data_IF_700917537482
#
_entry.id   IF_700917537482
#
_cell.length_a   1.000
_cell.length_b   1.000
_cell.length_c   1.000
_cell.angle_alpha   90.00
_cell.angle_beta   90.00
_cell.angle_gamma   90.00
#
_symmetry.space_group_name_H-M   'P 1'
#
loop_
_entity.id
_entity.type
_entity.pdbx_description
1 polymer ?
#
# COMPACT_ATOMS: atom_id res chain seq x y z
N UNK A 1 -31.55 28.08 -25.99
CA UNK A 1 -29.75 28.35 -26.92
C UNK A 1 -29.18 26.82 -26.34
N UNK A 2 -28.36 26.56 -27.40
CA UNK A 2 -27.89 24.81 -27.36
C UNK A 2 -26.74 25.26 -27.11
N UNK A 3 -25.92 24.16 -26.20
CA UNK A 3 -25.00 24.63 -25.24
C UNK A 3 -23.91 23.17 -25.60
N UNK A 4 -22.95 23.16 -25.91
CA UNK A 4 -21.82 22.37 -26.21
C UNK A 4 -21.96 20.79 -25.14
N UNK A 5 -22.00 19.77 -25.23
CA UNK A 5 -22.17 18.37 -24.38
C UNK A 5 -21.12 18.86 -23.33
N UNK A 6 -20.38 18.77 -23.40
CA UNK A 6 -19.11 18.88 -22.56
C UNK A 6 -18.61 20.29 -21.48
N UNK A 7 -19.22 21.61 -22.03
CA UNK A 7 -18.68 22.90 -21.54
C UNK A 7 -19.96 23.30 -21.44
N UNK A 8 -20.92 23.90 -20.79
CA UNK A 8 -21.91 25.28 -21.07
C UNK A 8 -20.82 26.44 -21.74
N UNK A 9 -20.54 26.45 -22.99
CA UNK A 9 -20.23 27.34 -23.64
C UNK A 9 -21.27 27.58 -25.06
N UNK A 10 -21.39 27.95 -25.41
CA UNK A 10 -22.17 28.09 -27.05
C UNK A 10 -21.51 27.31 -27.73
N UNK A 11 -22.37 26.78 -28.78
CA UNK A 11 -21.67 25.27 -29.87
C UNK A 11 -20.98 26.10 -30.47
N UNK A 12 -20.94 27.48 -31.17
CA UNK A 12 -20.00 27.73 -32.19
C UNK A 12 -18.30 28.32 -31.63
N UNK A 13 -18.30 27.29 -30.53
CA UNK A 13 -16.97 27.48 -30.26
C UNK A 13 -15.86 26.89 -30.68
N UNK A 14 -14.50 26.56 -31.31
CA UNK A 14 -13.60 26.17 -31.88
C UNK A 14 -13.11 24.63 -30.05
N UNK A 15 -13.73 24.04 -30.02
CA UNK A 15 -13.40 23.03 -29.05
C UNK A 15 -12.28 23.04 -29.25
N UNK A 16 -10.63 22.50 -28.59
CA UNK A 16 -9.49 21.95 -28.96
C UNK A 16 -9.05 20.37 -28.73
N UNK A 17 -10.40 19.58 -27.83
CA UNK A 17 -10.44 18.55 -27.95
C UNK A 17 -11.37 17.61 -29.29
N UNK A 18 -11.56 18.46 -29.68
CA UNK A 18 -12.21 17.36 -31.43
C UNK A 18 -11.32 16.39 -31.91
N UNK A 19 -11.16 15.55 -31.24
CA UNK A 19 -10.64 14.30 -31.64
C UNK A 19 -11.32 13.60 -32.61
N UNK A 20 -11.87 14.36 -33.67
CA UNK A 20 -12.55 13.39 -35.17
C UNK A 20 -11.93 14.07 -36.03
N UNK A 21 -10.36 14.22 -36.76
CA UNK A 21 -10.19 13.77 -37.99
C UNK A 21 -8.98 12.60 -37.97
N UNK A 22 -10.00 11.68 -38.12
CA UNK A 22 -9.19 10.45 -39.43
C UNK A 22 -7.68 9.82 -39.24
N UNK A 23 -7.46 8.72 -38.64
CA UNK A 23 -7.30 7.31 -39.31
C UNK A 23 -6.52 6.42 -39.02
N UNK A 24 -7.84 5.56 -38.03
CA UNK A 24 -8.37 4.05 -38.86
C UNK A 24 -6.65 3.10 -38.05
N UNK A 25 -5.75 3.40 -36.88
CA UNK A 25 -4.81 2.34 -37.22
C UNK A 25 -3.74 2.73 -36.55
N UNK A 26 -4.00 3.17 -35.57
CA UNK A 26 -3.24 2.90 -34.56
C UNK A 26 -4.41 2.17 -32.81
N UNK A 27 -5.27 1.87 -33.31
CA UNK A 27 -6.55 1.03 -32.26
C UNK A 27 -5.93 -0.35 -32.73
N UNK A 28 -5.63 -0.27 -31.02
CA UNK A 28 -5.63 -1.98 -30.28
C UNK A 28 -5.00 -1.69 -28.75
N UNK A 29 -4.04 -1.09 -29.17
CA UNK A 29 -3.01 -1.30 -27.48
C UNK A 29 -3.26 0.22 -27.22
N UNK A 30 -3.74 1.15 -27.49
CA UNK A 30 -3.62 2.47 -27.01
C UNK A 30 -5.18 3.12 -26.42
N UNK A 31 -6.44 1.91 -26.25
CA UNK A 31 -7.85 1.91 -26.21
C UNK A 31 -7.69 1.49 -24.80
N UNK A 32 -7.43 2.27 -23.52
CA UNK A 32 -7.44 2.02 -22.37
C UNK A 32 -6.89 3.71 -22.24
N UNK A 33 -7.63 4.97 -22.46
CA UNK A 33 -7.15 6.32 -21.70
C UNK A 33 -7.65 5.79 -20.02
N UNK A 34 -6.68 5.17 -19.86
CA UNK A 34 -7.41 4.91 -18.37
C UNK A 34 -6.47 6.11 -17.98
N UNK A 35 -7.45 6.98 -17.51
CA UNK A 35 -7.61 8.78 -16.87
C UNK A 35 -5.91 8.20 -15.41
N UNK A 36 -5.22 8.83 -15.07
CA UNK A 36 -4.99 8.89 -14.01
C UNK A 36 -6.11 8.83 -12.78
N UNK A 37 -7.22 9.28 -13.00
CA UNK A 37 -8.55 9.24 -12.23
C UNK A 37 -8.93 8.06 -12.39
N UNK A 38 -8.92 7.25 -13.24
CA UNK A 38 -9.51 5.93 -13.73
C UNK A 38 -7.99 4.89 -13.04
N UNK A 39 -7.26 4.82 -13.05
CA UNK A 39 -6.08 4.02 -12.47
C UNK A 39 -6.44 4.29 -10.90
N UNK A 40 -6.41 5.54 -10.53
CA UNK A 40 -6.59 6.27 -8.86
C UNK A 40 -7.81 5.35 -8.40
N UNK A 41 -8.97 5.35 -8.99
CA UNK A 41 -10.45 4.60 -8.90
C UNK A 41 -10.84 3.12 -9.64
N UNK A 42 -9.61 2.81 -10.06
CA UNK A 42 -9.38 1.56 -10.29
C UNK A 42 -8.96 0.66 -9.37
N UNK A 43 -7.71 1.75 -8.46
CA UNK A 43 -6.89 1.49 -7.18
C UNK A 43 -8.04 1.84 -5.87
N UNK A 44 -8.91 2.72 -6.04
CA UNK A 44 -9.68 2.78 -5.14
C UNK A 44 -10.96 2.07 -5.02
N UNK A 45 -10.54 0.47 -5.59
CA UNK A 45 -11.10 -0.66 -4.84
C UNK A 45 -10.10 -0.91 -4.05
N UNK A 46 -10.51 0.29 -2.26
CA UNK A 46 -9.88 -0.41 -1.47
C UNK A 46 -8.26 -1.31 -1.37
N UNK A 47 -7.26 -0.24 -1.83
CA UNK A 47 -5.87 -1.34 -1.70
C UNK A 47 -5.81 -1.84 -0.45
N UNK A 48 -5.99 -3.31 0.00
CA UNK A 48 -6.11 -3.92 1.11
C UNK A 48 -4.71 -4.72 1.01
N UNK A 49 -4.20 -5.18 1.81
CA UNK A 49 -3.07 -6.12 2.38
C UNK A 49 -3.23 -7.57 1.93
N UNK A 50 -3.83 -7.81 1.48
CA UNK A 50 -4.71 -8.84 0.52
C UNK A 50 -3.94 -8.74 -0.59
N UNK A 51 -4.80 -7.21 -1.62
CA UNK A 51 -4.73 -7.35 -2.92
C UNK A 51 -2.82 -6.63 -2.95
N UNK A 52 -2.12 -6.30 -2.31
CA UNK A 52 -0.83 -5.87 -1.56
C UNK A 52 0.29 -7.63 -2.02
N UNK A 53 -0.63 -8.09 -0.92
CA UNK A 53 -0.38 -9.63 -1.36
C UNK A 53 -0.41 -10.80 -2.44
N UNK A 54 -1.74 -9.98 -3.15
CA UNK A 54 -1.87 -10.78 -4.51
C UNK A 54 -0.99 -10.38 -5.62
N UNK A 55 -0.66 -9.24 -5.23
CA UNK A 55 0.04 -8.37 -6.52
C UNK A 55 1.69 -8.89 -6.58
N UNK A 56 2.28 -9.07 -5.31
CA UNK A 56 3.21 -9.31 -5.23
C UNK A 56 3.70 -10.90 -5.78
N UNK A 57 2.92 -11.88 -5.28
CA UNK A 57 2.87 -13.09 -5.37
C UNK A 57 2.70 -13.54 -7.71
N UNK A 58 1.81 -12.50 -7.77
CA UNK A 58 1.84 -12.47 -9.63
C UNK A 58 2.88 -11.99 -10.16
N UNK A 59 3.99 -11.16 -9.44
CA UNK A 59 4.64 -10.08 -10.32
C UNK A 59 4.05 -8.89 -10.72
N UNK A 60 3.05 -8.31 -10.60
CA UNK A 60 2.72 -6.97 -10.48
C UNK A 60 2.71 -6.22 -9.79
N UNK A 61 3.80 -6.63 -8.83
CA UNK A 61 4.11 -5.09 -8.03
C UNK A 61 5.50 -5.79 -7.27
N UNK A 62 6.76 -5.07 -7.30
CA UNK A 62 7.91 -5.31 -6.39
C UNK A 62 8.02 -4.86 -5.46
N UNK A 63 9.03 -5.54 -4.49
CA UNK A 63 8.82 -5.67 -2.82
C UNK A 63 9.00 -4.15 -2.42
N UNK A 64 10.04 -3.16 -3.33
CA UNK A 64 10.00 -1.64 -2.79
C UNK A 64 8.72 -1.10 -2.28
N UNK A 65 8.21 -1.29 -3.74
CA UNK A 65 6.80 -1.24 -4.01
C UNK A 65 5.92 -1.59 -2.77
N UNK A 66 5.91 -2.79 -1.90
CA UNK A 66 5.11 -3.37 -1.35
C UNK A 66 5.00 -3.01 0.18
N UNK A 67 6.41 -2.36 0.03
CA UNK A 67 6.98 -2.22 1.47
C UNK A 67 6.23 -0.92 1.56
N UNK A 68 6.46 -0.21 0.73
CA UNK A 68 5.80 1.59 0.82
C UNK A 68 4.51 1.55 1.39
N UNK A 69 3.37 0.97 0.68
CA UNK A 69 2.20 0.86 1.04
C UNK A 69 1.49 -0.20 2.01
N UNK A 70 2.78 -1.56 2.82
CA UNK A 70 2.30 -1.71 3.60
C UNK A 70 2.61 -0.56 4.74
N UNK A 71 3.65 -0.24 4.98
CA UNK A 71 3.88 0.82 5.65
C UNK A 71 3.13 1.89 6.02
N UNK A 72 2.46 2.16 4.85
CA UNK A 72 1.38 3.77 4.61
C UNK A 72 0.32 3.02 5.37
N UNK A 73 -0.25 1.68 4.89
CA UNK A 73 -1.40 0.92 5.74
C UNK A 73 -0.75 0.69 7.23
N UNK A 74 0.11 0.49 7.65
CA UNK A 74 0.40 0.27 9.42
C UNK A 74 -0.12 1.60 9.84
N UNK A 75 0.63 2.87 9.43
CA UNK A 75 0.59 3.88 9.93
C UNK A 75 -0.50 4.67 10.12
N UNK A 76 -1.36 4.59 8.55
CA UNK A 76 -2.34 5.03 8.51
C UNK A 76 -3.88 4.54 9.10
N UNK A 77 -3.99 3.03 9.35
CA UNK A 77 -4.87 2.18 9.83
C UNK A 77 -5.12 2.54 11.25
N UNK A 78 -6.54 3.20 11.26
CA UNK A 78 -6.43 2.58 13.21
C UNK A 78 -7.56 1.93 13.61
N UNK A 79 -7.53 0.73 12.55
CA UNK A 79 -7.59 -0.50 12.89
C UNK A 79 -7.28 -1.84 12.71
N UNK A 80 -6.98 -2.07 14.26
CA UNK A 80 -6.42 -3.38 14.51
C UNK A 80 -6.49 -4.15 13.87
N UNK A 81 -7.31 -5.10 13.41
CA UNK A 81 -7.18 -5.76 12.39
C UNK A 81 -6.28 -6.04 10.80
N UNK A 82 -6.35 -4.60 10.50
CA UNK A 82 -5.53 -4.34 9.02
C UNK A 82 -4.32 -4.07 9.23
N UNK A 83 -3.97 -2.95 10.78
CA UNK A 83 -2.41 -3.30 11.14
C UNK A 83 -2.02 -4.68 11.42
N UNK A 84 -2.41 -5.78 12.09
CA UNK A 84 -1.93 -6.96 12.51
C UNK A 84 -1.89 -7.40 11.30
N UNK A 85 -2.56 -7.17 10.63
CA UNK A 85 -2.44 -8.35 8.81
C UNK A 85 -1.39 -7.48 7.95
N UNK A 86 -1.54 -6.43 8.21
CA UNK A 86 0.31 -5.67 6.99
C UNK A 86 1.16 -5.97 8.08
N UNK A 87 1.45 -6.03 9.64
CA UNK A 87 2.48 -6.54 9.95
C UNK A 87 2.50 -8.25 9.76
N UNK A 88 2.16 -8.91 9.69
CA UNK A 88 1.74 -10.05 9.14
C UNK A 88 2.68 -10.41 7.58
N UNK A 89 2.01 -9.48 6.56
CA UNK A 89 2.41 -9.40 5.22
C UNK A 89 4.02 -9.18 5.30
N UNK A 90 4.58 -8.15 5.93
CA UNK A 90 5.90 -8.28 5.52
C UNK A 90 6.49 -9.62 5.93
N UNK A 91 6.30 -10.60 6.92
CA UNK A 91 7.01 -11.84 7.26
C UNK A 91 6.41 -12.66 5.62
N UNK A 92 5.29 -13.22 5.79
CA UNK A 92 4.51 -13.78 4.37
C UNK A 92 5.50 -13.54 2.92
N UNK A 93 5.79 -12.82 2.56
CA UNK A 93 6.34 -11.73 1.63
C UNK A 93 7.98 -11.71 1.94
N UNK A 94 8.50 -11.81 3.13
CA UNK A 94 9.72 -12.25 3.47
C UNK A 94 10.45 -10.41 3.24
N UNK A 95 9.66 -9.81 3.21
CA UNK A 95 10.31 -8.22 3.08
C UNK A 95 11.58 -7.84 4.01
N UNK A 96 12.73 -8.53 3.52
CA UNK A 96 13.78 -7.90 4.23
C UNK A 96 14.50 -7.09 3.91
N UNK A 97 14.21 -5.77 4.08
CA UNK A 97 14.44 -4.02 3.60
C UNK A 97 14.42 -3.41 5.38
N UNK A 98 15.66 -2.41 5.64
CA UNK A 98 15.79 -1.60 6.26
C UNK A 98 14.75 -0.63 6.81
N UNK A 99 13.73 -0.12 5.41
CA UNK A 99 12.46 0.25 5.73
C UNK A 99 11.31 -0.71 6.51
N UNK A 100 11.42 -1.61 6.43
CA UNK A 100 10.23 -2.33 7.34
C UNK A 100 10.94 -2.81 8.60
N UNK A 101 12.70 -2.79 8.72
CA UNK A 101 12.63 -2.71 10.40
C UNK A 101 12.18 -1.58 10.71
N UNK A 102 12.91 -0.44 10.70
CA UNK A 102 12.27 1.30 11.47
C UNK A 102 10.69 0.82 11.24
N UNK A 103 10.27 0.64 10.13
CA UNK A 103 8.93 0.90 10.76
C UNK A 103 8.24 -0.19 11.73
N UNK A 104 8.59 -1.26 11.58
CA UNK A 104 8.16 -2.53 12.96
C UNK A 104 8.97 -2.18 14.31
N UNK A 105 9.95 -1.57 14.61
CA UNK A 105 10.93 -1.05 15.50
C UNK A 105 10.00 0.08 16.52
N UNK A 106 9.12 1.27 15.38
CA UNK A 106 8.63 2.45 15.66
C UNK A 106 7.13 1.63 16.27
N UNK A 107 6.47 0.84 15.10
CA UNK A 107 5.34 0.13 15.61
C UNK A 107 5.43 -0.84 17.11
N UNK A 108 6.66 -1.29 17.31
CA UNK A 108 6.16 -1.99 18.63
C UNK A 108 6.82 -0.93 19.52
N UNK A 109 7.24 0.15 19.47
CA UNK A 109 7.89 1.25 21.03
C UNK A 109 6.43 2.02 20.74
N UNK A 110 5.55 2.49 20.03
CA UNK A 110 4.28 3.02 19.87
C UNK A 110 3.58 2.42 20.55
N UNK A 111 3.29 1.17 20.05
CA UNK A 111 1.75 0.17 19.68
C UNK A 111 1.07 -0.16 20.82
N UNK A 112 0.41 0.11 21.76
CA UNK A 112 -0.86 0.17 23.16
C UNK A 112 -0.65 -0.98 23.29
N UNK A 113 -1.52 -1.90 21.87
CA UNK A 113 -2.20 -3.16 22.35
C UNK A 113 -0.96 -4.23 22.70
N UNK A 114 -0.91 -5.13 23.22
CA UNK A 114 -0.36 -6.14 23.99
C UNK A 114 -0.07 -6.96 23.00
N UNK A 115 -1.33 -7.35 22.45
CA UNK A 115 -1.43 -8.50 20.96
C UNK A 115 -0.81 -8.12 19.54
N UNK A 116 -1.32 -6.94 19.29
CA UNK A 116 -0.71 -6.27 17.87
C UNK A 116 0.97 -5.91 19.00
N UNK A 117 1.57 -5.61 19.16
CA UNK A 117 3.01 -5.70 19.90
C UNK A 117 3.52 -7.05 19.93
N UNK A 118 3.04 -7.86 20.23
CA UNK A 118 3.53 -9.35 20.03
C UNK A 118 3.93 -9.98 18.86
N UNK A 119 2.49 -9.83 17.92
CA UNK A 119 2.59 -10.07 16.35
C UNK A 119 3.91 -9.27 15.93
N UNK A 120 3.88 -8.11 16.14
CA UNK A 120 5.15 -7.19 15.48
C UNK A 120 6.70 -7.97 15.90
N UNK A 121 6.17 -7.97 17.13
CA UNK A 121 7.66 -9.39 17.96
C UNK A 121 7.97 -10.09 17.14
N UNK A 122 7.33 -11.06 17.27
CA UNK A 122 7.45 -12.36 16.41
C UNK A 122 7.69 -12.12 15.07
N UNK A 123 7.16 -11.35 14.06
CA UNK A 123 7.73 -10.75 13.13
C UNK A 123 8.98 -10.10 13.28
N UNK A 124 9.03 -9.36 13.50
CA UNK A 124 10.87 -8.79 13.63
C UNK A 124 11.81 -9.55 14.25
N UNK A 125 11.69 -10.40 14.85
CA UNK A 125 12.38 -11.11 15.47
C UNK A 125 12.36 -12.35 14.41
N UNK A 126 12.10 -12.87 13.20
CA UNK A 126 11.93 -13.74 12.58
C UNK A 126 12.45 -13.42 11.23
N UNK A 127 12.28 -11.60 10.67
CA UNK A 127 13.06 -11.34 9.53
C UNK A 127 14.05 -10.45 9.77
N UNK A 128 14.44 -10.14 10.85
CA UNK A 128 15.61 -9.33 11.44
C UNK A 128 16.37 -10.16 13.10
N UNK A 129 16.53 -11.31 13.11
CA UNK A 129 16.71 -11.82 13.92
C UNK A 129 18.21 -11.89 14.93
N UNK A 130 19.36 -10.82 13.74
CA UNK A 130 20.33 -10.12 14.39
C UNK A 130 20.23 -8.88 15.07
N UNK A 131 19.62 -8.07 14.35
CA UNK A 131 19.13 -6.85 14.65
C UNK A 131 17.85 -6.50 15.64
N UNK A 132 17.23 -7.36 15.80
CA UNK A 132 15.87 -7.45 16.92
C UNK A 132 16.31 -7.33 18.33
N UNK A 133 17.86 -8.17 18.63
CA UNK A 133 18.14 -8.76 19.43
C UNK A 133 17.84 -7.64 21.25
N UNK A 134 18.66 -6.13 20.34
CA UNK A 134 18.17 -5.07 21.82
C UNK A 134 16.89 -4.79 21.56
N UNK A 135 16.39 -4.47 21.11
CA UNK A 135 14.94 -4.37 20.76
C UNK A 135 14.11 -5.49 21.37
N UNK A 136 13.86 -6.75 21.34
CA UNK A 136 13.81 -7.75 22.07
C UNK A 136 14.08 -7.31 23.82
N UNK A 137 15.16 -7.02 23.94
CA UNK A 137 15.50 -7.34 25.72
C UNK A 137 15.03 -5.71 25.96
N UNK A 138 14.83 -4.51 25.23
CA UNK A 138 14.24 -3.58 25.69
C UNK A 138 12.28 -3.83 26.11
N UNK A 139 11.98 -4.61 24.95
CA UNK A 139 10.52 -4.83 25.28
C UNK A 139 10.43 -5.62 26.52
N UNK A 140 11.12 -6.92 26.22
CA UNK A 140 10.45 -7.81 27.40
C UNK A 140 11.19 -6.95 29.55
N UNK A 141 11.52 -5.99 29.21
CA UNK A 141 12.23 -5.05 30.27
C UNK A 141 11.01 -4.33 30.90
N UNK A 142 10.60 -3.71 29.93
CA UNK A 142 9.45 -2.67 30.42
C UNK A 142 8.69 -2.65 29.99
N UNK A 143 7.63 -4.04 29.42
CA UNK A 143 6.31 -4.49 29.40
C UNK A 143 6.17 -5.88 29.93
N UNK A 144 6.63 -6.37 30.48
CA UNK A 144 6.33 -7.65 31.59
C UNK A 144 5.36 -8.92 30.78
N UNK A 145 5.76 -8.73 29.61
CA UNK A 145 4.42 -9.74 28.63
C UNK A 145 5.13 -10.65 27.75
N UNK A 146 6.62 -11.15 27.61
CA UNK A 146 7.22 -11.56 27.12
C UNK A 146 7.80 -12.90 27.39
N UNK A 147 7.47 -14.47 27.96
CA UNK A 147 8.17 -15.34 28.45
C UNK A 147 9.12 -15.83 27.12
N UNK A 148 10.88 -16.59 27.57
CA UNK A 148 11.74 -16.24 26.73
C UNK A 148 11.52 -17.73 25.23
#
# INVERSE_FOLDING_TARGET
MRFCSKHRLPENHECPFDLKKSSEFEESLNRWDILYQDALDFMSQELTVAKIYEYVTTKHMNDEEAIELLNYILESSEDIEIQKISVLAFKVLKLKDEKVFIALENFILSEEDPSLRKTAVDVIKHLFPKKSKDLIRWVNTHNNNFPE
#
